data_IF_470041336822
#
_entry.id   IF_470041336822
#
_cell.length_a   1.000
_cell.length_b   1.000
_cell.length_c   1.000
_cell.angle_alpha   90.00
_cell.angle_beta   90.00
_cell.angle_gamma   90.00
#
_symmetry.space_group_name_H-M   'P 1'
#
loop_
_entity.id
_entity.type
_entity.pdbx_description
1 polymer ?
#
# COMPACT_ATOMS: atom_id res chain seq x y z
N UNK A 1 16.81 -6.73 12.50
CA UNK A 1 15.93 -7.34 12.91
C UNK A 1 14.74 -6.87 12.73
N UNK A 2 14.61 -5.40 13.24
CA UNK A 2 13.29 -5.06 13.08
C UNK A 2 12.51 -4.52 11.72
N UNK A 3 13.62 -4.37 11.09
CA UNK A 3 13.11 -4.06 9.37
C UNK A 3 12.14 -4.75 8.83
N UNK A 4 12.53 -6.14 8.75
CA UNK A 4 12.15 -7.52 8.85
C UNK A 4 10.80 -7.65 9.37
N UNK A 5 10.53 -7.49 10.67
CA UNK A 5 9.58 -7.84 11.73
C UNK A 5 8.27 -6.63 10.98
N UNK A 6 8.47 -5.72 10.89
CA UNK A 6 7.55 -4.70 10.29
C UNK A 6 6.51 -5.36 9.17
N UNK A 7 6.82 -6.45 8.38
CA UNK A 7 6.61 -6.79 7.36
C UNK A 7 5.06 -7.94 7.90
N UNK A 8 5.71 -8.62 9.38
CA UNK A 8 4.99 -10.28 9.66
C UNK A 8 4.69 -9.53 10.94
N UNK A 9 4.87 -8.46 11.87
CA UNK A 9 4.26 -8.60 13.05
C UNK A 9 3.43 -7.95 13.52
N UNK A 10 2.36 -7.40 13.98
CA UNK A 10 1.15 -6.41 14.65
C UNK A 10 0.19 -6.38 13.78
N UNK A 11 0.25 -7.24 12.46
CA UNK A 11 -0.39 -6.96 11.58
C UNK A 11 -0.83 -5.70 11.05
N UNK A 12 -0.39 -5.07 10.46
CA UNK A 12 -0.23 -3.86 10.54
C UNK A 12 -0.46 -3.97 9.24
N UNK A 13 0.89 -4.33 7.93
CA UNK A 13 1.06 -5.15 6.64
C UNK A 13 -0.77 -5.34 6.40
N UNK A 14 -1.18 -6.54 7.06
CA UNK A 14 -1.99 -7.27 7.25
C UNK A 14 -3.55 -6.02 6.91
N UNK A 15 -3.43 -5.30 7.78
CA UNK A 15 -4.84 -4.54 7.92
C UNK A 15 -5.10 -3.90 6.79
N UNK A 16 -3.72 -3.38 5.86
CA UNK A 16 -3.47 -2.35 5.06
C UNK A 16 -3.91 -3.21 3.52
N UNK A 17 -3.46 -4.71 3.41
CA UNK A 17 -4.00 -5.29 2.76
C UNK A 17 -5.59 -5.89 2.61
N UNK A 18 -5.94 -5.89 3.68
CA UNK A 18 -7.16 -6.71 3.95
C UNK A 18 -7.97 -5.80 3.30
N UNK A 19 -7.98 -4.23 3.82
CA UNK A 19 -8.29 -2.79 3.26
C UNK A 19 -8.31 -2.92 1.74
N UNK A 20 -6.94 -3.11 1.18
CA UNK A 20 -7.40 -3.06 -0.43
C UNK A 20 -7.91 -4.37 -1.09
N UNK A 21 -8.19 -5.53 -0.53
CA UNK A 21 -8.99 -6.05 -0.92
C UNK A 21 -10.29 -5.90 -1.06
N UNK A 22 -10.94 -5.64 0.03
CA UNK A 22 -12.37 -4.76 0.37
C UNK A 22 -12.55 -3.76 -0.97
N UNK A 23 -11.45 -2.85 -1.22
CA UNK A 23 -11.60 -1.37 -2.16
C UNK A 23 -11.85 -2.41 -3.74
N UNK A 24 -10.76 -3.49 -4.12
CA UNK A 24 -10.90 -4.23 -5.06
C UNK A 24 -12.00 -4.90 -5.42
N UNK A 25 -12.76 -5.49 -4.32
CA UNK A 25 -13.98 -6.43 -4.50
C UNK A 25 -15.38 -5.44 -4.71
N UNK A 26 -15.27 -4.03 -3.96
CA UNK A 26 -16.22 -3.36 -3.77
C UNK A 26 -16.48 -2.12 -5.15
N UNK A 27 -14.89 -2.02 -5.46
CA UNK A 27 -14.88 -1.25 -6.94
C UNK A 27 -15.04 -1.71 -8.12
N UNK A 28 -14.34 -3.00 -8.34
CA UNK A 28 -13.85 -3.98 -9.61
C UNK A 28 -14.76 -5.35 -9.41
N UNK A 29 -15.28 -5.30 -8.96
CA UNK A 29 -16.00 -6.92 -8.63
C UNK A 29 -15.21 -7.53 -8.50
N UNK A 30 -14.41 -7.74 -8.06
CA UNK A 30 -13.38 -9.06 -7.62
C UNK A 30 -12.00 -8.83 -7.88
N UNK A 31 -11.58 -10.12 -7.15
CA UNK A 31 -9.38 -10.47 -7.61
C UNK A 31 -9.32 -10.34 -9.83
N UNK A 32 -8.13 -9.70 -10.22
CA UNK A 32 -7.88 -10.07 -11.49
C UNK A 32 -9.02 -9.41 -12.70
N UNK A 33 -10.04 -8.38 -11.84
CA UNK A 33 -10.95 -7.78 -12.79
C UNK A 33 -10.59 -5.80 -13.53
N UNK A 34 -10.14 -5.39 -13.07
CA UNK A 34 -9.23 -4.04 -13.44
C UNK A 34 -8.50 -4.45 -14.56
N UNK A 35 -8.75 -3.76 -15.60
CA UNK A 35 -7.94 -3.77 -17.29
C UNK A 35 -6.44 -3.59 -16.30
N UNK A 36 -5.49 -3.87 -16.80
CA UNK A 36 -3.85 -3.53 -15.98
C UNK A 36 -4.03 -2.17 -17.65
N UNK A 37 -4.75 -2.29 -18.55
CA UNK A 37 -4.07 -0.67 -19.75
C UNK A 37 -4.92 0.37 -19.07
N UNK A 38 -5.77 0.34 -17.98
CA UNK A 38 -6.32 1.85 -16.97
C UNK A 38 -5.39 1.65 -16.30
N UNK A 39 -4.59 2.74 -16.82
CA UNK A 39 -3.53 3.31 -15.75
C UNK A 39 -4.36 4.08 -14.52
N UNK A 40 -5.37 4.67 -15.29
CA UNK A 40 -5.48 6.06 -14.18
C UNK A 40 -6.41 5.07 -13.70
N UNK A 41 -7.53 4.02 -13.72
CA UNK A 41 -8.05 3.21 -12.50
C UNK A 41 -6.71 2.64 -11.60
N UNK A 42 -5.83 1.98 -12.59
CA UNK A 42 -5.01 1.70 -11.38
C UNK A 42 -4.06 2.64 -10.72
N UNK A 43 -3.79 4.05 -11.31
CA UNK A 43 -3.39 5.11 -9.90
C UNK A 43 -4.29 5.39 -9.03
N UNK A 44 -5.22 5.32 -9.17
CA UNK A 44 -6.57 5.88 -8.40
C UNK A 44 -6.59 4.92 -7.51
N UNK A 45 -6.41 3.03 -7.79
CA UNK A 45 -6.32 2.62 -6.56
C UNK A 45 -5.08 2.43 -5.59
N UNK A 46 -4.16 3.30 -6.20
CA UNK A 46 -2.81 3.31 -5.97
C UNK A 46 -2.82 4.36 -4.45
N UNK A 47 -2.96 5.74 -5.20
CA UNK A 47 -3.53 6.49 -4.37
C UNK A 47 -4.66 6.07 -2.89
N UNK A 48 -5.50 5.51 -3.25
CA UNK A 48 -6.22 4.99 -2.69
C UNK A 48 -5.79 4.51 -1.07
N UNK A 49 -5.29 3.30 -1.35
CA UNK A 49 -4.57 1.92 -0.56
C UNK A 49 -3.61 3.23 -0.02
N UNK A 50 -2.44 3.72 -0.46
CA UNK A 50 -1.76 4.08 0.15
C UNK A 50 -1.74 5.62 1.19
N UNK A 51 -2.59 6.06 0.44
CA UNK A 51 -3.48 7.36 1.12
C UNK A 51 -4.26 6.71 2.85
N UNK A 52 -4.57 5.25 2.67
CA UNK A 52 -4.74 4.97 4.20
C UNK A 52 -4.22 4.42 4.73
N UNK A 53 -3.11 3.26 4.04
CA UNK A 53 -1.93 3.32 4.88
C UNK A 53 -1.25 4.27 5.35
N UNK A 54 -0.87 5.23 5.15
CA UNK A 54 -0.25 6.99 5.36
C UNK A 54 -0.70 7.63 6.67
N UNK A 55 -2.19 7.48 6.16
CA UNK A 55 -3.56 7.72 6.86
C UNK A 55 -3.31 6.96 8.14
N UNK A 56 -3.00 6.19 8.45
CA UNK A 56 -3.15 4.78 9.27
C UNK A 56 -2.24 5.38 10.32
N UNK A 57 -0.99 5.67 10.01
CA UNK A 57 0.48 5.71 11.10
C UNK A 57 0.06 7.48 11.59
N UNK A 58 -0.42 8.37 10.61
CA UNK A 58 -0.78 9.34 11.18
C UNK A 58 -1.97 10.02 12.38
N UNK A 59 -3.04 8.74 12.08
CA UNK A 59 -4.17 8.42 12.89
C UNK A 59 -4.00 7.74 14.04
N UNK A 60 -3.22 6.98 14.47
CA UNK A 60 -2.65 5.75 15.38
C UNK A 60 -1.18 6.19 15.52
N UNK A 61 -0.81 7.73 16.70
CA UNK A 61 0.96 7.55 17.12
C UNK A 61 1.44 6.46 17.53
N UNK A 62 0.85 5.35 17.90
CA UNK A 62 1.26 4.23 18.76
C UNK A 62 1.52 2.79 17.19
N UNK A 63 0.70 2.86 16.12
CA UNK A 63 1.52 2.49 15.17
C UNK A 63 2.63 3.24 14.70
N UNK A 64 2.51 4.39 14.61
CA UNK A 64 4.01 4.71 14.22
C UNK A 64 5.09 4.95 14.87
N UNK A 65 4.79 4.81 16.13
CA UNK A 65 5.92 4.46 17.33
C UNK A 65 5.84 2.72 17.09
N UNK A 66 5.47 2.21 16.72
CA UNK A 66 6.15 0.45 16.26
C UNK A 66 6.78 0.53 15.20
N UNK A 67 6.56 1.78 14.24
CA UNK A 67 7.35 1.52 12.67
C UNK A 67 7.74 2.72 13.22
N UNK A 68 8.90 2.20 13.93
CA UNK A 68 9.57 4.10 14.24
C UNK A 68 10.34 4.66 13.40
N UNK A 69 10.90 3.20 12.62
CA UNK A 69 11.65 3.62 11.24
C UNK A 69 10.72 3.88 9.97
N UNK A 70 11.38 5.44 9.14
CA UNK A 70 10.78 5.78 7.70
C UNK A 70 10.36 4.33 6.70
N UNK A 71 11.82 3.65 6.88
CA UNK A 71 11.56 2.48 5.87
C UNK A 71 10.98 1.47 6.10
N UNK A 72 10.63 1.02 7.66
CA UNK A 72 9.58 -0.05 7.82
C UNK A 72 8.19 0.84 7.45
N UNK A 73 7.83 1.84 7.64
CA UNK A 73 6.64 2.62 7.29
C UNK A 73 6.54 2.86 6.01
N UNK A 74 7.46 2.75 5.10
CA UNK A 74 7.33 2.77 3.50
C UNK A 74 7.18 1.51 2.63
N UNK A 75 8.23 0.78 3.07
CA UNK A 75 8.13 -0.81 2.54
C UNK A 75 6.61 -1.26 3.04
N UNK A 76 6.03 -0.89 4.11
CA UNK A 76 4.84 -1.14 4.83
C UNK A 76 3.29 -0.72 3.33
N UNK A 77 4.11 0.56 3.41
CA UNK A 77 2.51 1.25 2.62
C UNK A 77 2.60 1.00 1.31
N UNK A 78 4.13 0.76 0.66
CA UNK A 78 4.48 0.47 -0.56
C UNK A 78 4.09 -1.03 -1.16
N UNK A 79 4.30 -2.08 0.25
CA UNK A 79 3.50 -3.51 0.12
C UNK A 79 2.52 -3.38 -0.01
N UNK A 80 1.40 -3.03 0.64
CA UNK A 80 0.07 -2.79 0.19
C UNK A 80 -0.26 -2.52 -0.88
N UNK A 81 0.38 -1.59 -1.26
CA UNK A 81 -0.15 -1.00 -2.82
C UNK A 81 0.32 -1.82 -3.59
N UNK A 82 1.38 -2.35 -4.03
CA UNK A 82 1.76 -3.15 -4.40
C UNK A 82 1.21 -4.20 -5.00
N UNK A 83 0.71 -5.00 -3.59
CA UNK A 83 -0.35 -6.24 -3.37
C UNK A 83 -1.47 -5.64 -4.35
N UNK A 84 -1.91 -4.61 -3.33
CA UNK A 84 -3.02 -4.85 -3.94
C UNK A 84 -3.53 -4.25 -6.22
N UNK A 85 -2.24 -3.42 -6.19
CA UNK A 85 -2.15 -3.55 -8.12
C UNK A 85 -2.16 -4.88 -8.92
N UNK A 86 -1.14 -5.57 -8.00
CA UNK A 86 -1.09 -7.18 -8.97
C UNK A 86 -2.37 -8.26 -8.20
N UNK A 87 -3.25 -7.80 -7.16
CA UNK A 87 -4.11 -8.44 -7.09
C UNK A 87 -5.23 -7.93 -7.98
N UNK A 88 -5.49 -6.86 -8.22
CA UNK A 88 -6.44 -6.05 -8.72
C UNK A 88 -6.70 -6.59 -10.59
N UNK A 89 -5.02 -6.87 -10.64
CA UNK A 89 -4.99 -7.16 -12.33
C UNK A 89 -4.48 -8.33 -12.68
N UNK A 90 -4.46 -9.11 -11.80
CA UNK A 90 -3.49 -10.34 -11.81
C UNK A 90 -2.14 -10.11 -12.53
N UNK A 91 -1.50 -9.03 -12.37
CA UNK A 91 -0.35 -9.01 -13.29
C UNK A 91 0.82 -8.11 -12.80
N UNK A 92 1.76 -9.08 -12.07
CA UNK A 92 3.05 -8.54 -11.26
C UNK A 92 3.50 -6.94 -11.30
N UNK A 93 3.84 -6.86 -13.08
CA UNK A 93 4.74 -5.42 -13.63
C UNK A 93 3.59 -4.19 -12.81
N UNK A 94 2.67 -4.43 -12.83
CA UNK A 94 1.21 -3.32 -12.48
C UNK A 94 1.77 -3.06 -11.00
N UNK A 95 1.67 -4.37 -10.10
CA UNK A 95 1.74 -3.92 -8.89
C UNK A 95 3.15 -3.81 -8.81
N UNK A 96 4.28 -3.76 -9.20
CA UNK A 96 5.48 -3.15 -9.14
C UNK A 96 5.61 -1.82 -9.33
N UNK A 97 4.70 -1.37 -10.52
CA UNK A 97 4.40 0.15 -10.87
C UNK A 97 3.97 0.44 -9.61
N UNK A 98 2.83 -0.14 -8.71
CA UNK A 98 2.29 0.66 -7.67
C UNK A 98 2.87 0.83 -6.59
N UNK A 99 4.00 0.18 -6.60
CA UNK A 99 5.03 0.24 -5.42
C UNK A 99 5.61 1.08 -5.66
N UNK A 100 6.45 1.86 -6.82
CA UNK A 100 6.90 2.73 -7.01
C UNK A 100 6.29 4.01 -7.15
N UNK A 101 5.22 3.91 -7.26
CA UNK A 101 4.15 5.39 -7.25
C UNK A 101 3.98 5.34 -5.69
N UNK A 102 3.73 4.41 -4.79
CA UNK A 102 3.45 4.80 -3.76
C UNK A 102 5.16 5.04 -2.60
N UNK A 103 5.98 5.09 -3.19
CA UNK A 103 7.28 5.69 -2.11
C UNK A 103 7.13 7.16 -3.05
N UNK A 104 6.98 7.36 -4.41
CA UNK A 104 6.77 8.95 -4.38
C UNK A 104 5.93 9.62 -3.90
N UNK A 105 4.73 9.38 -3.54
CA UNK A 105 3.86 9.98 -3.25
C UNK A 105 3.91 9.89 -1.82
N UNK A 106 4.22 8.93 -0.85
CA UNK A 106 5.19 8.65 0.00
C UNK A 106 5.82 10.07 0.43
N UNK A 107 6.83 10.05 -0.10
CA UNK A 107 7.59 11.08 0.30
C UNK A 107 7.83 12.75 -0.09
N UNK A 108 6.55 12.15 -1.11
CA UNK A 108 5.90 13.68 -1.22
C UNK A 108 4.86 14.62 -0.15
N UNK A 109 3.93 13.24 0.52
CA UNK A 109 3.20 14.08 1.79
C UNK A 109 3.58 14.27 2.88
N UNK A 110 4.94 13.29 3.31
CA UNK A 110 5.49 13.65 4.65
C UNK A 110 6.93 14.03 5.16
N UNK A 111 7.61 14.41 3.92
CA UNK A 111 8.51 14.75 3.38
C UNK A 111 10.05 14.23 3.49
N UNK A 112 9.62 13.11 3.87
CA UNK A 112 10.55 11.95 4.44
C UNK A 112 9.93 10.44 3.76
N UNK A 113 11.57 9.76 3.77
CA UNK A 113 10.52 8.31 3.24
C UNK A 113 11.12 6.94 4.03
N UNK A 114 12.54 7.26 4.37
CA UNK A 114 13.26 6.19 5.15
C UNK A 114 13.31 6.27 6.35
#
# INVERSE_FOLDING_TARGET
TQYATAAYTDNILEDYVYYAIDQIESKYGGLCKLDPKDSEAVMSLAVDINGYALSSYEKYPAVMETHFGGSQRSTVAAASTGIAGSMATGIADVGVNCWYYSMLEHKERLGRLG
#
